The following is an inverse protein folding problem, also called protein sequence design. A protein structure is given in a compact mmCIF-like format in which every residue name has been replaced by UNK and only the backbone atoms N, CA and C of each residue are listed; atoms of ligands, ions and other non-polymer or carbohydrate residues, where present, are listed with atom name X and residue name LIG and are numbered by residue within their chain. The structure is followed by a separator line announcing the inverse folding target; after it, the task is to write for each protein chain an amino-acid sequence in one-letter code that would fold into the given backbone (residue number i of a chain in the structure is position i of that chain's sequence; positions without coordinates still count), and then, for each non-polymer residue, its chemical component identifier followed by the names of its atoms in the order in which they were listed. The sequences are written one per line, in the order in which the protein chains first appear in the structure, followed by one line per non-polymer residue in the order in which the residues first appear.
data_IF_587960947555
#
_entry.id   IF_587960947555
#
_cell.length_a   1.000
_cell.length_b   1.000
_cell.length_c   1.000
_cell.angle_alpha   90.00
_cell.angle_beta   90.00
_cell.angle_gamma   90.00
#
_symmetry.space_group_name_H-M   'P 1'
#
loop_
_entity.id
_entity.type
_entity.pdbx_description
1 polymer ?
#
# COMPACT_ATOMS: atom_id res chain seq x y z
N UNK A 1 15.31 6.58 13.49
CA UNK A 1 14.81 5.56 14.65
C UNK A 1 14.68 4.24 13.20
N UNK A 2 15.69 3.31 12.83
CA UNK A 2 15.09 1.88 12.08
C UNK A 2 14.73 1.20 13.12
N UNK A 3 13.67 0.83 12.07
CA UNK A 3 12.68 -0.58 11.89
C UNK A 3 13.68 -2.28 12.25
N UNK A 4 14.89 -2.50 12.26
CA UNK A 4 15.74 -3.15 12.45
C UNK A 4 16.24 -3.58 13.85
N UNK A 5 15.69 -3.00 14.94
CA UNK A 5 15.97 -3.70 16.21
C UNK A 5 15.22 -3.37 17.15
N UNK A 6 13.89 -4.71 16.84
CA UNK A 6 13.01 -5.00 18.02
C UNK A 6 13.46 -6.19 18.64
N UNK A 7 14.31 -5.90 20.05
CA UNK A 7 14.65 -6.76 21.07
C UNK A 7 14.35 -7.91 21.23
N UNK A 8 15.27 -9.16 21.18
CA UNK A 8 14.23 -10.24 21.68
C UNK A 8 14.28 -10.22 23.33
N UNK A 9 13.06 -9.78 23.67
CA UNK A 9 12.88 -10.58 25.45
C UNK A 9 11.69 -9.71 25.75
N UNK A 10 10.44 -10.30 25.53
CA UNK A 10 9.14 -10.28 26.97
C UNK A 10 8.65 -11.23 26.04
N UNK A 11 8.43 -12.12 26.53
CA UNK A 11 7.95 -13.99 26.78
C UNK A 11 6.37 -13.76 25.99
N UNK A 12 5.90 -14.81 25.40
CA UNK A 12 4.82 -15.34 25.24
C UNK A 12 3.70 -14.40 24.67
N UNK A 13 3.25 -14.26 23.54
CA UNK A 13 2.16 -13.96 22.64
C UNK A 13 2.25 -14.15 21.22
N UNK A 14 2.76 -15.72 20.86
CA UNK A 14 3.03 -15.73 19.60
C UNK A 14 2.25 -16.59 18.52
N UNK A 15 1.36 -17.39 19.18
CA UNK A 15 0.10 -18.49 18.75
C UNK A 15 -1.09 -18.12 18.72
N UNK A 16 -1.30 -16.99 20.00
CA UNK A 16 -2.61 -17.03 20.06
C UNK A 16 -2.61 -15.75 19.04
N UNK A 17 -1.80 -15.27 18.64
CA UNK A 17 -2.17 -13.63 18.04
C UNK A 17 -2.64 -14.24 16.18
N UNK A 18 -1.37 -14.95 15.90
CA UNK A 18 -1.45 -15.87 14.69
C UNK A 18 -2.16 -16.42 14.48
N UNK A 19 -2.90 -17.44 15.28
CA UNK A 19 -3.93 -18.35 14.89
C UNK A 19 -5.14 -17.53 15.20
N UNK A 20 -5.68 -16.44 15.88
CA UNK A 20 -6.54 -15.45 15.80
C UNK A 20 -6.77 -14.77 14.18
N UNK A 21 -5.63 -14.05 14.42
CA UNK A 21 -5.50 -13.33 12.52
C UNK A 21 -5.81 -14.33 11.24
N UNK A 22 -5.29 -15.70 11.66
CA UNK A 22 -5.20 -16.71 10.15
C UNK A 22 -6.65 -17.63 10.58
N UNK A 23 -7.71 -17.66 11.24
CA UNK A 23 -8.51 -17.81 11.81
C UNK A 23 -9.87 -17.05 11.64
N UNK A 24 -9.97 -15.78 11.78
CA UNK A 24 -10.73 -14.86 11.90
C UNK A 24 -11.70 -15.06 11.26
N UNK A 25 -13.45 -15.34 11.27
CA UNK A 25 -14.20 -15.15 9.98
C UNK A 25 -14.60 -13.75 9.74
N UNK A 26 -14.86 -13.63 8.18
CA UNK A 26 -15.22 -12.33 7.72
C UNK A 26 -15.39 -13.00 6.34
N UNK A 27 -15.92 -11.89 5.37
CA UNK A 27 -16.70 -12.06 4.25
C UNK A 27 -15.46 -12.07 3.39
N UNK A 28 -14.98 -12.85 2.68
CA UNK A 28 -14.26 -13.45 1.40
C UNK A 28 -14.70 -12.31 0.16
N UNK A 29 -13.53 -10.90 0.18
CA UNK A 29 -13.50 -10.07 -0.43
C UNK A 29 -12.70 -10.29 -1.44
N UNK A 30 -11.35 -10.74 -1.42
CA UNK A 30 -10.99 -11.85 -2.51
C UNK A 30 -10.54 -12.83 -1.70
N UNK A 31 -11.44 -13.83 -2.60
CA UNK A 31 -11.23 -15.30 -2.43
C UNK A 31 -9.94 -15.79 -2.24
N UNK A 32 -9.42 -16.95 -1.92
CA UNK A 32 -7.90 -17.72 -2.17
C UNK A 32 -8.04 -18.06 -3.85
N UNK A 33 -6.85 -16.96 -4.02
CA UNK A 33 -6.60 -17.53 -5.46
C UNK A 33 -5.20 -18.22 -5.61
N UNK A 34 -5.32 -19.73 -5.75
CA UNK A 34 -4.17 -20.12 -5.96
C UNK A 34 -3.36 -20.07 -6.66
N UNK A 35 -2.30 -20.01 -6.77
CA UNK A 35 -0.73 -19.60 -7.86
C UNK A 35 0.68 -20.35 -7.21
N UNK A 36 1.13 -20.58 -8.22
CA UNK A 36 2.62 -20.99 -7.96
C UNK A 36 3.07 -21.64 -6.92
N UNK A 37 2.12 -22.82 -6.50
CA UNK A 37 2.21 -23.42 -5.15
C UNK A 37 1.75 -22.73 -3.94
N UNK A 38 1.52 -22.02 -3.70
CA UNK A 38 0.38 -21.18 -2.88
C UNK A 38 -0.71 -20.55 -3.13
N UNK A 39 -1.29 -19.81 -1.82
CA UNK A 39 -2.64 -19.11 -2.35
C UNK A 39 -2.42 -17.81 -1.60
N UNK A 40 -3.39 -16.86 -2.04
CA UNK A 40 -3.65 -15.65 -1.08
C UNK A 40 -4.89 -15.37 -1.46
N UNK A 41 -5.15 -14.53 -0.24
CA UNK A 41 -7.08 -14.42 -0.30
C UNK A 41 -7.13 -13.21 1.09
N UNK A 42 -7.63 -12.44 0.67
CA UNK A 42 -8.64 -11.18 1.68
C UNK A 42 -9.75 -10.84 2.09
N UNK A 43 -9.91 -10.98 3.86
CA UNK A 43 -11.13 -11.48 4.33
C UNK A 43 -11.43 -10.07 4.63
N UNK A 44 -12.67 -9.40 4.49
CA UNK A 44 -13.31 -7.88 5.30
C UNK A 44 -13.74 -8.95 6.97
N UNK A 45 -13.13 -8.16 8.11
CA UNK A 45 -13.88 -8.86 9.09
C UNK A 45 -14.11 -7.20 10.39
N UNK A 46 -15.12 -7.49 10.77
CA UNK A 46 -14.98 -5.89 12.08
C UNK A 46 -14.64 -6.41 13.18
N UNK A 47 -13.67 -6.03 13.69
CA UNK A 47 -12.66 -6.13 14.66
C UNK A 47 -12.73 -4.76 16.10
N UNK A 48 -13.67 -4.43 17.16
CA UNK A 48 -14.01 -3.91 18.07
C UNK A 48 -14.27 -2.66 17.26
N UNK A 49 -15.94 -2.80 16.74
CA UNK A 49 -15.76 -1.62 16.20
C UNK A 49 -14.74 -0.56 14.90
N UNK A 50 -14.16 -1.78 13.97
CA UNK A 50 -13.57 -1.16 13.16
C UNK A 50 -13.06 -2.30 11.81
N UNK A 51 -13.41 -1.90 10.72
CA UNK A 51 -13.58 -2.62 9.49
C UNK A 51 -11.78 -3.10 9.14
N UNK A 52 -11.40 -4.13 9.28
CA UNK A 52 -9.87 -4.86 8.87
C UNK A 52 -10.15 -5.62 7.61
N UNK A 53 -9.31 -5.43 6.66
CA UNK A 53 -8.80 -6.31 5.68
C UNK A 53 -7.36 -7.32 6.33
N UNK A 54 -8.09 -8.70 5.89
CA UNK A 54 -6.52 -9.47 6.88
C UNK A 54 -6.54 -10.44 5.58
N UNK A 55 -5.17 -9.95 4.84
CA UNK A 55 -4.42 -11.20 4.36
C UNK A 55 -4.20 -11.88 4.54
N UNK A 56 -4.34 -13.03 3.96
CA UNK A 56 -3.90 -14.59 4.25
C UNK A 56 -3.23 -14.87 3.25
N UNK A 57 -2.03 -15.80 3.61
CA UNK A 57 -1.29 -16.26 2.23
C UNK A 57 -0.25 -17.82 2.67
N UNK A 58 -0.67 -18.61 1.97
CA UNK A 58 0.54 -19.93 2.24
C UNK A 58 1.35 -19.77 1.17
N UNK A 59 2.67 -19.91 1.17
CA UNK A 59 3.22 -20.22 0.40
C UNK A 59 3.23 -18.87 -1.14
N UNK A 60 3.11 -17.88 -0.89
CA UNK A 60 2.93 -16.73 -1.65
C UNK A 60 4.04 -16.12 -1.40
N UNK A 61 5.02 -16.36 -2.36
CA UNK A 61 6.60 -15.90 -2.02
C UNK A 61 6.82 -14.95 -3.48
N UNK A 62 7.61 -13.98 -3.00
CA UNK A 62 8.94 -13.57 -4.06
C UNK A 62 10.26 -13.63 -3.46
N UNK A 63 10.85 -14.06 -4.78
CA UNK A 63 12.04 -14.14 -4.63
C UNK A 63 13.03 -12.90 -4.76
N UNK A 64 14.16 -12.62 -4.34
CA UNK A 64 15.35 -10.95 -5.00
C UNK A 64 16.69 -11.79 -4.25
N UNK A 65 17.59 -10.80 -4.44
CA UNK A 65 18.81 -11.45 -3.57
C UNK A 65 18.90 -11.11 -2.44
N UNK A 66 18.52 -10.17 -2.09
CA UNK A 66 17.79 -10.42 -0.16
C UNK A 66 17.44 -11.60 0.24
N UNK A 67 16.52 -12.20 -0.42
CA UNK A 67 15.75 -13.82 -0.18
C UNK A 67 15.48 -14.51 -1.21
N UNK A 68 16.45 -15.25 -1.09
CA UNK A 68 17.16 -15.85 -2.52
C UNK A 68 15.87 -17.47 -1.97
N UNK A 69 15.65 -17.74 -0.89
CA UNK A 69 14.63 -18.84 -0.71
C UNK A 69 13.16 -19.02 -0.12
N UNK A 70 12.75 -17.47 -0.99
CA UNK A 70 11.57 -16.90 -0.81
C UNK A 70 11.06 -15.47 0.66
N UNK A 71 10.80 -15.33 0.51
CA UNK A 71 9.58 -14.12 1.38
C UNK A 71 8.50 -14.20 0.95
N UNK A 72 7.60 -14.11 2.34
CA UNK A 72 6.19 -13.71 1.62
C UNK A 72 5.09 -12.46 1.24
N UNK A 73 4.53 -12.31 0.56
CA UNK A 73 4.62 -10.93 -0.37
C UNK A 73 3.85 -9.80 0.87
N UNK A 74 2.61 -10.41 1.67
CA UNK A 74 2.16 -9.67 2.75
C UNK A 74 3.41 -9.31 3.48
N UNK A 75 4.58 -9.70 3.88
CA UNK A 75 5.50 -9.49 4.69
C UNK A 75 6.05 -7.90 3.79
N UNK A 76 6.40 -7.73 3.03
CA UNK A 76 6.84 -7.02 2.22
C UNK A 76 5.96 -6.05 1.92
N UNK A 77 4.59 -5.72 1.91
CA UNK A 77 3.41 -4.92 1.97
C UNK A 77 3.59 -4.88 3.71
N UNK A 78 3.57 -5.05 4.73
CA UNK A 78 3.98 -4.97 5.84
C UNK A 78 4.92 -3.53 5.77
N UNK A 79 6.16 -4.09 5.95
CA UNK A 79 7.42 -3.31 5.55
C UNK A 79 7.46 -2.18 5.22
N UNK A 80 6.41 -2.15 3.59
CA UNK A 80 6.29 -0.34 3.04
C UNK A 80 4.93 -0.09 3.79
N UNK A 81 4.12 -0.53 4.29
CA UNK A 81 3.24 0.05 4.84
C UNK A 81 3.52 1.30 6.23
N UNK A 82 4.69 0.67 6.95
CA UNK A 82 5.11 0.84 7.73
C UNK A 82 6.11 1.83 7.69
N UNK A 83 6.58 2.12 6.28
CA UNK A 83 7.41 3.13 5.32
C UNK A 83 6.58 4.35 5.31
N UNK A 84 5.72 3.97 4.64
CA UNK A 84 5.01 5.21 4.11
C UNK A 84 4.20 5.83 5.63
N UNK A 85 3.37 5.18 6.29
CA UNK A 85 3.51 5.66 7.55
C UNK A 85 4.47 7.30 8.21
N UNK A 86 6.20 6.06 8.45
CA UNK A 86 7.23 7.35 8.79
C UNK A 86 7.15 8.30 7.98
N UNK A 87 6.91 8.11 6.60
CA UNK A 87 7.15 9.25 5.78
C UNK A 87 5.60 10.29 5.76
N UNK A 88 4.85 10.23 6.13
CA UNK A 88 3.38 10.36 6.66
C UNK A 88 3.07 10.35 5.10
N UNK A 89 2.71 9.93 4.78
CA UNK A 89 2.27 9.32 3.39
C UNK A 89 0.69 8.52 3.21
N UNK A 90 -0.25 8.75 3.20
CA UNK A 90 -1.48 8.39 3.47
C UNK A 90 -1.76 6.79 3.01
N UNK A 91 -1.97 5.79 3.45
CA UNK A 91 -2.08 4.28 3.03
C UNK A 91 -3.00 3.50 4.32
N UNK A 92 -3.50 2.36 3.69
CA UNK A 92 -4.10 1.42 5.14
C UNK A 92 -3.35 1.68 5.97
N UNK A 93 -3.86 1.89 7.27
CA UNK A 93 -2.95 1.51 8.63
C UNK A 93 -2.82 0.12 9.12
N UNK A 94 -1.53 -0.24 9.46
CA UNK A 94 -1.02 -1.77 9.56
C UNK A 94 -1.36 -1.91 10.80
N UNK A 95 -2.10 -3.21 11.19
CA UNK A 95 -2.24 -3.48 12.45
C UNK A 95 -2.21 -4.63 13.21
N UNK A 96 -1.43 -5.74 12.18
CA UNK A 96 -0.74 -6.89 12.69
C UNK A 96 -0.08 -7.45 11.37
N UNK A 97 0.95 -8.01 11.78
CA UNK A 97 1.50 -8.85 10.76
C UNK A 97 2.73 -10.36 11.26
N UNK A 98 2.61 -11.33 10.80
CA UNK A 98 3.18 -12.13 11.40
C UNK A 98 3.65 -13.11 9.85
N UNK A 99 4.69 -13.85 10.06
CA UNK A 99 4.71 -14.90 8.96
C UNK A 99 5.47 -15.97 10.12
N UNK A 100 5.05 -17.90 9.48
CA UNK A 100 5.88 -18.64 10.09
C UNK A 100 5.67 -19.72 9.03
N UNK A 101 6.76 -20.86 9.72
CA UNK A 101 7.25 -22.04 8.67
C UNK A 101 6.22 -22.99 9.40
N UNK A 102 5.52 -23.96 8.88
CA UNK A 102 4.84 -24.74 9.29
C UNK A 102 5.41 -26.11 8.24
N UNK A 103 5.03 -27.32 8.91
CA UNK A 103 5.49 -28.19 8.08
C UNK A 103 4.35 -28.39 6.22
N UNK A 104 3.56 -27.29 6.09
CA UNK A 104 2.62 -27.49 4.77
C UNK A 104 3.33 -25.89 4.51
N UNK A 105 4.23 -25.22 4.82
CA UNK A 105 4.98 -24.19 3.81
C UNK A 105 4.79 -23.08 4.76
N UNK A 106 5.17 -22.09 4.46
CA UNK A 106 5.42 -20.49 4.79
C UNK A 106 3.31 -19.90 4.84
N UNK A 107 3.48 -19.53 6.32
CA UNK A 107 2.23 -19.51 5.94
C UNK A 107 2.13 -17.58 6.83
N UNK A 108 1.38 -16.40 5.95
CA UNK A 108 1.65 -15.25 6.54
C UNK A 108 0.37 -14.50 7.02
N UNK A 109 0.17 -13.84 7.60
CA UNK A 109 -1.21 -12.68 7.85
C UNK A 109 -0.90 -11.22 7.57
N UNK A 110 -1.25 -10.53 7.12
CA UNK A 110 -1.17 -8.74 7.60
C UNK A 110 -2.58 -8.37 7.80
N UNK A 111 -3.00 -7.81 8.62
CA UNK A 111 -4.28 -6.87 8.91
C UNK A 111 -4.03 -5.56 9.12
N UNK A 112 -4.58 -5.19 7.86
CA UNK A 112 -5.01 -3.10 7.83
C UNK A 112 -6.09 -3.01 8.42
N UNK A 113 -6.22 -1.49 8.28
CA UNK A 113 -7.64 -0.51 8.61
C UNK A 113 -8.25 -0.26 7.46
N UNK A 114 -9.08 -0.49 7.00
CA UNK A 114 -9.55 -0.05 6.10
C UNK A 114 -9.77 1.25 5.56
N UNK A 115 -9.82 1.70 4.65
CA UNK A 115 -9.32 3.21 4.00
C UNK A 115 -11.48 3.71 3.97
N UNK A 116 -11.86 3.94 5.12
CA UNK A 116 -13.42 3.96 4.81
C UNK A 116 -13.40 5.35 4.94
N UNK A 117 -14.45 5.80 3.57
CA UNK A 117 -14.80 6.76 3.19
C UNK A 117 -14.53 7.02 1.83
N UNK A 118 -13.05 6.65 1.37
CA UNK A 118 -11.93 6.53 0.36
C UNK A 118 -12.73 5.65 -0.74
N UNK A 119 -12.50 5.82 -1.77
CA UNK A 119 -13.23 5.25 -3.21
C UNK A 119 -11.99 5.74 -3.98
N UNK A 120 -11.58 4.52 -5.57
CA UNK A 120 -10.58 4.17 -6.08
C UNK A 120 -10.50 4.87 -7.30
N UNK A 121 -9.88 6.40 -7.77
CA UNK A 121 -10.21 7.10 -8.96
C UNK A 121 -10.69 6.62 -9.73
N UNK A 122 -10.21 5.50 -10.36
CA UNK A 122 -10.70 4.69 -11.45
C UNK A 122 -12.39 4.86 -11.80
N UNK A 123 -12.91 5.00 -10.12
CA UNK A 123 -14.43 4.68 -9.82
C UNK A 123 -14.95 6.23 -10.20
N UNK A 124 -14.56 7.13 -10.42
CA UNK A 124 -14.55 8.91 -10.64
C UNK A 124 -14.92 9.02 -12.02
N UNK A 125 -16.14 8.81 -12.75
CA UNK A 125 -16.52 9.35 -14.18
C UNK A 125 -15.61 10.75 -14.26
N UNK A 126 -16.10 11.77 -13.55
CA UNK A 126 -15.84 12.80 -13.67
C UNK A 126 -15.48 13.85 -12.07
N UNK A 127 -14.62 14.78 -12.18
CA UNK A 127 -14.35 15.58 -10.92
C UNK A 127 -14.82 16.87 -11.45
N UNK A 128 -14.99 18.08 -10.68
CA UNK A 128 -15.45 19.12 -10.35
C UNK A 128 -13.66 19.58 -10.67
N UNK A 129 -13.37 20.58 -11.71
CA UNK A 129 -12.44 21.33 -12.41
C UNK A 129 -11.48 21.68 -10.95
N UNK A 130 -12.19 22.27 -10.21
CA UNK A 130 -11.21 22.69 -8.44
C UNK A 130 -10.75 21.51 -7.87
N UNK A 131 -11.33 20.30 -7.89
CA UNK A 131 -11.32 19.04 -7.13
C UNK A 131 -10.20 18.56 -8.04
N UNK A 132 -10.17 18.00 -9.53
CA UNK A 132 -9.47 17.94 -10.28
C UNK A 132 -7.46 18.18 -9.89
N UNK A 133 -7.90 19.81 -9.72
CA UNK A 133 -6.64 20.36 -9.84
C UNK A 133 -6.20 20.44 -8.06
N UNK A 134 -7.00 19.88 -7.44
CA UNK A 134 -6.47 19.96 -5.61
C UNK A 134 -6.09 18.25 -5.62
N UNK A 135 -6.74 17.46 -6.31
CA UNK A 135 -6.25 16.19 -6.52
C UNK A 135 -4.87 15.90 -7.21
N UNK A 136 -4.89 16.89 -7.96
CA UNK A 136 -3.06 16.89 -9.19
C UNK A 136 -2.27 17.34 -7.80
N UNK A 137 -2.18 18.47 -7.40
CA UNK A 137 -1.29 18.91 -6.17
C UNK A 137 -1.53 17.81 -5.11
N UNK A 138 -2.40 17.40 -4.71
CA UNK A 138 -2.07 16.31 -3.24
C UNK A 138 -0.93 15.50 -3.71
N UNK A 139 -1.53 15.01 -4.65
CA UNK A 139 -1.44 13.36 -5.58
C UNK A 139 0.73 13.70 -5.78
N UNK A 140 0.56 14.72 -6.59
CA UNK A 140 2.07 15.21 -6.81
C UNK A 140 2.73 15.35 -5.84
N UNK A 141 2.05 15.76 -4.62
CA UNK A 141 3.07 16.18 -3.42
C UNK A 141 3.24 14.78 -2.57
N UNK A 142 2.37 14.04 -2.57
CA UNK A 142 2.18 12.42 -2.02
C UNK A 142 3.91 11.66 -2.91
N UNK A 143 3.56 11.66 -3.88
CA UNK A 143 4.46 10.71 -4.76
C UNK A 143 5.60 11.68 -5.43
N UNK A 144 5.49 12.99 -4.72
CA UNK A 144 6.88 13.24 -4.86
C UNK A 144 7.99 12.77 -3.48
N UNK A 145 7.11 13.12 -2.17
CA UNK A 145 7.71 12.58 -0.89
C UNK A 145 8.46 10.60 -0.98
N UNK A 146 7.26 10.49 -1.86
CA UNK A 146 7.43 8.54 -1.91
C UNK A 146 8.87 8.66 -2.68
N UNK A 147 8.89 8.98 -4.13
CA UNK A 147 10.35 9.37 -5.11
C UNK A 147 11.23 9.80 -4.34
N UNK A 148 11.46 10.94 -3.63
CA UNK A 148 12.22 11.20 -2.78
C UNK A 148 13.32 10.74 -1.76
N UNK A 149 12.45 9.80 -1.33
CA UNK A 149 12.82 8.29 -0.19
C UNK A 149 13.08 7.32 -1.21
N UNK A 150 13.23 7.32 -2.57
CA UNK A 150 13.55 6.43 -3.38
C UNK A 150 12.82 5.50 -3.82
N UNK A 151 11.57 5.45 -3.39
CA UNK A 151 10.54 4.23 -3.54
C UNK A 151 9.99 3.95 -4.68
N UNK A 152 9.89 3.33 -5.25
CA UNK A 152 8.86 3.26 -6.51
C UNK A 152 7.67 2.14 -6.23
N UNK A 153 6.44 2.95 -6.32
CA UNK A 153 5.14 2.08 -6.17
C UNK A 153 4.67 0.40 -6.80
N UNK A 154 5.23 0.50 -8.59
CA UNK A 154 5.69 -0.11 -9.74
C UNK A 154 4.27 -0.74 -9.94
N UNK A 155 3.37 -0.88 -9.19
CA UNK A 155 1.89 -0.46 -9.87
C UNK A 155 0.94 0.00 -9.64
N UNK A 156 1.76 1.52 -10.01
CA UNK A 156 0.47 2.94 -9.63
C UNK A 156 -0.06 3.01 -10.84
N UNK A 157 -1.50 2.19 -10.68
CA UNK A 157 -2.87 2.75 -11.51
C UNK A 157 -3.86 3.48 -10.38
N UNK A 158 -4.44 3.91 -11.43
CA UNK A 158 -5.29 4.97 -10.66
C UNK A 158 -6.90 4.17 -9.72
N UNK A 159 -7.01 2.44 -10.25
CA UNK A 159 -7.13 2.12 -9.03
C UNK A 159 -7.35 1.88 -7.53
N UNK A 160 -5.49 1.88 -7.41
CA UNK A 160 -4.45 2.14 -6.21
C UNK A 160 -4.21 3.61 -5.51
N UNK A 161 -5.07 4.87 -5.96
CA UNK A 161 -4.77 5.50 -5.92
C UNK A 161 -6.08 5.96 -4.94
N UNK A 162 -6.63 6.02 -3.49
CA UNK A 162 -7.61 6.30 -2.79
C UNK A 162 -7.85 7.75 -2.95
N UNK A 163 -9.11 8.47 -3.19
CA UNK A 163 -9.80 9.65 -3.14
C UNK A 163 -10.76 9.99 -2.16
N UNK A 164 -10.94 10.43 -1.66
CA UNK A 164 -12.21 11.34 -0.28
C UNK A 164 -12.47 11.94 -0.37
N UNK A 165 -13.32 12.58 -0.65
CA UNK A 165 -14.08 13.88 -0.76
C UNK A 165 -14.19 14.05 0.78
N UNK A 166 -13.82 15.57 1.02
CA UNK A 166 -13.86 16.03 2.58
C UNK A 166 -15.27 17.36 2.60
N UNK A 167 -16.25 17.25 3.10
CA UNK A 167 -17.07 18.26 3.40
C UNK A 167 -16.76 19.72 3.00
N UNK A 168 -15.75 20.27 3.12
CA UNK A 168 -15.02 21.80 2.74
C UNK A 168 -14.22 22.12 1.39
N UNK A 169 -14.45 21.34 0.49
CA UNK A 169 -13.96 21.47 -0.86
C UNK A 169 -12.19 20.97 -0.22
N UNK A 170 -11.96 19.98 0.45
CA UNK A 170 -10.83 19.16 0.65
C UNK A 170 -11.16 18.00 -0.20
N UNK A 171 -10.03 17.11 0.00
CA UNK A 171 -10.27 15.89 -0.35
C UNK A 171 -9.11 14.81 0.38
N UNK A 172 -8.92 13.85 0.42
CA UNK A 172 -7.45 12.90 0.87
C UNK A 172 -7.48 11.81 -0.67
N UNK A 173 -5.75 11.89 -0.17
CA UNK A 173 -5.24 11.10 -1.64
C UNK A 173 -4.61 9.98 -0.55
N UNK A 174 -4.81 8.38 -0.94
CA UNK A 174 -3.85 7.21 0.07
C UNK A 174 -3.38 6.26 -1.18
N UNK A 175 -2.57 5.82 -0.96
CA UNK A 175 -1.86 4.63 -1.69
C UNK A 175 -2.70 3.12 -1.22
N UNK A 176 -2.60 2.72 -2.14
CA UNK A 176 -2.76 1.25 -1.90
C UNK A 176 -2.30 0.28 -3.09
N UNK A 177 -1.84 -1.15 -2.58
CA UNK A 177 -1.79 -2.25 -3.50
C UNK A 177 0.10 -2.16 -3.34
N UNK A 178 0.93 -2.44 -2.18
CA UNK A 178 2.18 -2.12 -2.05
C UNK A 178 2.91 -3.10 -2.13
N UNK A 179 2.32 -4.04 -3.07
CA UNK A 179 2.90 -5.78 -2.91
C UNK A 179 4.10 -5.38 -3.61
N UNK A 180 4.17 -4.83 -4.29
CA UNK A 180 5.18 -4.42 -5.36
C UNK A 180 6.33 -3.27 -5.42
N UNK A 181 6.03 -2.54 -4.54
CA UNK A 181 6.88 -1.88 -3.83
C UNK A 181 8.54 -2.04 -3.94
N UNK A 182 9.10 -0.99 -4.10
CA UNK A 182 10.88 -1.53 -3.99
C UNK A 182 11.97 0.02 -3.76
N UNK A 183 12.89 0.06 -3.24
CA UNK A 183 13.71 0.97 -3.70
C UNK A 183 14.11 0.92 -4.87
N UNK A 184 14.74 1.85 -5.16
CA UNK A 184 15.87 2.39 -6.58
C UNK A 184 16.95 2.88 -5.74
N UNK A 185 17.71 3.08 -7.00
CA UNK A 185 19.54 3.46 -6.66
C UNK A 185 18.98 4.86 -6.67
N UNK A 186 18.05 5.79 -7.48
CA UNK A 186 17.96 7.12 -7.28
C UNK A 186 16.45 7.93 -7.82
N UNK A 187 16.10 8.87 -7.00
CA UNK A 187 14.94 9.43 -6.88
C UNK A 187 14.00 9.38 -8.34
N UNK A 188 15.08 9.89 -9.71
CA UNK A 188 14.61 9.79 -10.59
C UNK A 188 13.84 8.29 -11.52
N UNK A 189 14.64 7.30 -11.05
CA UNK A 189 14.43 6.15 -11.09
C UNK A 189 13.06 5.10 -11.01
N UNK A 190 12.95 6.01 -9.58
CA UNK A 190 11.75 5.75 -8.88
C UNK A 190 10.47 6.55 -9.40
N UNK A 191 10.68 7.44 -9.93
CA UNK A 191 9.45 8.52 -10.23
C UNK A 191 9.44 7.70 -11.65
N UNK A 192 10.13 7.96 -12.46
CA UNK A 192 9.52 7.54 -14.06
C UNK A 192 8.37 6.63 -14.36
N UNK A 193 8.69 5.32 -13.45
CA UNK A 193 8.16 4.40 -13.96
C UNK A 193 6.23 4.81 -13.46
N UNK A 194 6.56 5.52 -12.07
CA UNK A 194 5.20 5.13 -11.60
C UNK A 194 4.43 6.36 -12.37
N UNK A 195 4.88 7.06 -12.21
CA UNK A 195 4.00 8.69 -13.04
C UNK A 195 3.95 8.25 -14.56
N UNK A 196 5.02 7.46 -15.37
CA UNK A 196 4.37 7.17 -16.75
C UNK A 196 3.73 5.84 -16.42
N UNK A 197 3.19 5.09 -15.67
CA UNK A 197 2.48 4.75 -15.21
C UNK A 197 0.84 4.99 -14.94
N UNK A 198 0.69 5.77 -14.33
CA UNK A 198 -0.32 6.33 -13.94
C UNK A 198 -0.80 7.52 -15.01
N UNK A 199 0.05 8.15 -15.85
CA UNK A 199 -0.49 8.96 -16.56
C UNK A 199 -1.00 8.58 -18.03
N UNK A 200 -0.92 7.11 -17.84
CA UNK A 200 -1.24 6.13 -19.19
C UNK A 200 -2.34 5.57 -18.97
N UNK A 201 -2.70 5.20 -17.82
CA UNK A 201 -3.87 4.46 -16.95
C UNK A 201 -4.94 5.52 -16.09
N UNK A 202 -5.05 6.26 -15.75
CA UNK A 202 -6.25 7.32 -15.44
C UNK A 202 -6.81 7.82 -16.63
N UNK A 203 -7.89 8.23 -16.52
CA UNK A 203 -8.61 9.10 -17.61
C UNK A 203 -8.88 10.68 -16.82
N UNK A 204 -9.07 10.98 -15.30
CA UNK A 204 -9.61 12.02 -14.56
C UNK A 204 -9.08 12.80 -14.58
N UNK A 205 -7.68 12.97 -14.95
CA UNK A 205 -6.94 14.90 -14.65
C UNK A 205 -6.39 14.70 -16.32
N UNK A 206 -6.73 15.81 -16.84
CA UNK A 206 -5.86 16.33 -18.22
C UNK A 206 -4.54 16.89 -18.34
N UNK A 207 -4.48 17.63 -19.58
CA UNK A 207 -2.43 17.99 -19.48
C UNK A 207 -2.70 19.04 -18.38
N UNK A 208 -3.64 19.62 -18.65
CA UNK A 208 -3.21 21.15 -17.66
C UNK A 208 -3.10 20.62 -15.73
N UNK A 209 -4.12 19.80 -15.66
CA UNK A 209 -3.76 18.95 -14.21
C UNK A 209 -2.66 18.12 -13.94
N UNK A 210 -2.14 17.37 -15.29
CA UNK A 210 -1.15 16.72 -15.43
C UNK A 210 0.18 17.56 -15.05
N UNK A 211 0.31 18.78 -15.26
CA UNK A 211 0.97 19.81 -15.34
C UNK A 211 1.16 20.09 -13.44
N UNK A 212 0.22 20.47 -13.31
CA UNK A 212 0.23 21.23 -11.54
C UNK A 212 0.94 19.88 -10.51
N UNK A 213 -0.19 18.71 -11.08
CA UNK A 213 0.86 17.45 -10.57
C UNK A 213 2.23 16.91 -10.64
N UNK A 214 2.39 17.71 -11.71
CA UNK A 214 4.24 17.20 -12.00
C UNK A 214 4.79 18.56 -11.28
N UNK A 215 5.11 19.90 -11.18
CA UNK A 215 5.16 21.44 -10.64
C UNK A 215 5.20 20.62 -9.01
N UNK A 216 4.19 20.24 -8.20
CA UNK A 216 3.81 19.94 -6.99
C UNK A 216 5.11 18.33 -7.04
N UNK A 217 5.15 17.60 -7.79
CA UNK A 217 5.69 16.43 -7.70
C UNK A 217 7.32 17.14 -7.47
N UNK A 218 8.16 17.90 -8.22
CA UNK A 218 9.18 18.18 -8.25
C UNK A 218 9.27 19.29 -7.39
N UNK A 219 8.78 19.79 -6.47
CA UNK A 219 9.04 20.33 -5.61
C UNK A 219 9.66 19.85 -4.41
N UNK A 220 8.92 18.61 -4.43
CA UNK A 220 9.19 17.82 -3.26
C UNK A 220 10.30 16.70 -3.35
N UNK A 221 10.64 16.96 -4.57
CA UNK A 221 12.00 15.97 -5.08
C UNK A 221 13.22 17.26 -4.49
N UNK A 222 13.03 18.30 -5.22
CA UNK A 222 13.99 19.61 -4.68
C UNK A 222 14.03 19.98 -3.30
N UNK A 223 13.26 19.54 -2.40
CA UNK A 223 12.79 19.55 -1.16
C UNK A 223 14.35 19.13 -0.39
N UNK A 224 15.34 20.07 -0.14
CA UNK A 224 16.06 19.36 0.83
C UNK A 224 16.08 18.93 2.35
#
# INVERSE_FOLDING_TARGET
MSCEEADLSHSIHTISDFEYWWSLPGDWVEPPNERRGGWSGVVRAEVNGRILYIKRQLNHLYRNLRHPFGHPTVSREWHYLCALESLGIPAPRPVFHQARRTRGGVEAVLATEALDGYRAMSEFGSLPTEQRVLLARKLGTLLGRLHRARLQHSCLYDKHVMIRPNGEGELDVALLDLEKMRPRLTRNRAARHDLSQLRRRQSLLDDQDWRVLMEAHARQIDSV
#
